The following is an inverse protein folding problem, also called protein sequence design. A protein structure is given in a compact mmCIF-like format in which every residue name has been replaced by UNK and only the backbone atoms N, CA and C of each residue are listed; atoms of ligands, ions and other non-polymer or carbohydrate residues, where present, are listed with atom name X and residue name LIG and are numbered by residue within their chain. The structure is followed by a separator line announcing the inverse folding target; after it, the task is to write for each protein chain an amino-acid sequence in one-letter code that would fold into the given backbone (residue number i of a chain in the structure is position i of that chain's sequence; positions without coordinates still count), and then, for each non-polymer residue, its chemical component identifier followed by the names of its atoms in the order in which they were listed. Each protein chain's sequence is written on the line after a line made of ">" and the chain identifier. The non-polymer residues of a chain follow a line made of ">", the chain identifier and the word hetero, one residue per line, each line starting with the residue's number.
data_IF_783266219097
#
_entry.id   IF_783266219097
#
_cell.length_a   1.000
_cell.length_b   1.000
_cell.length_c   1.000
_cell.angle_alpha   90.00
_cell.angle_beta   90.00
_cell.angle_gamma   90.00
#
_symmetry.space_group_name_H-M   'P 1'
#
loop_
_entity.id
_entity.type
_entity.pdbx_description
1 polymer ?
#
# COMPACT_ATOMS: atom_id res chain seq x y z
N UNK A 1 7.87 -27.62 8.74
CA UNK A 1 8.80 -27.25 9.75
C UNK A 1 8.19 -26.12 10.05
N UNK A 2 7.65 -25.73 10.94
CA UNK A 2 6.61 -24.44 11.15
C UNK A 2 7.43 -23.44 12.86
N UNK A 3 7.56 -22.26 12.73
CA UNK A 3 7.58 -21.24 13.51
C UNK A 3 6.49 -20.57 14.53
N UNK A 4 6.90 -20.69 15.55
CA UNK A 4 6.15 -20.05 16.41
C UNK A 4 5.99 -18.48 16.46
N UNK A 5 4.67 -17.88 16.52
CA UNK A 5 5.13 -16.67 16.22
C UNK A 5 4.47 -16.15 18.00
N UNK A 6 5.58 -15.34 18.32
CA UNK A 6 5.29 -14.92 19.62
C UNK A 6 4.34 -13.90 20.37
N UNK A 7 3.98 -13.27 18.88
CA UNK A 7 2.48 -11.79 19.21
C UNK A 7 1.19 -12.32 18.77
N UNK A 8 1.56 -13.35 17.80
CA UNK A 8 0.45 -13.59 16.95
C UNK A 8 -0.32 -15.06 17.62
N UNK A 9 0.42 -15.58 18.31
CA UNK A 9 0.59 -16.67 19.14
C UNK A 9 -0.03 -18.44 18.40
N UNK A 10 0.50 -18.14 17.20
CA UNK A 10 -0.14 -19.35 16.26
C UNK A 10 1.19 -19.63 15.52
N UNK A 11 1.43 -21.28 15.17
CA UNK A 11 2.40 -21.65 14.43
C UNK A 11 2.11 -21.68 12.86
N UNK A 12 3.33 -21.14 11.95
CA UNK A 12 3.27 -21.03 10.97
C UNK A 12 4.70 -21.36 10.10
N UNK A 13 4.17 -22.09 8.68
CA UNK A 13 5.35 -22.66 7.83
C UNK A 13 6.07 -21.54 7.64
N UNK A 14 7.68 -21.68 8.00
CA UNK A 14 8.37 -20.24 7.87
C UNK A 14 9.07 -19.97 6.09
N UNK A 15 8.87 -21.51 6.07
CA UNK A 15 9.22 -21.36 4.44
C UNK A 15 8.69 -20.54 3.08
N UNK A 16 6.95 -21.05 3.83
CA UNK A 16 5.79 -20.31 3.02
C UNK A 16 6.21 -18.62 3.65
N UNK A 17 6.36 -17.80 4.53
CA UNK A 17 6.15 -16.63 4.88
C UNK A 17 7.21 -16.15 4.38
N UNK A 18 8.55 -16.39 3.87
CA UNK A 18 9.52 -15.77 3.16
C UNK A 18 8.92 -15.97 1.64
N UNK A 19 8.31 -17.08 1.20
CA UNK A 19 8.04 -16.93 -0.52
C UNK A 19 6.90 -16.53 -0.51
N UNK A 20 5.83 -15.87 0.43
CA UNK A 20 4.82 -14.85 0.52
C UNK A 20 5.62 -13.65 0.57
N UNK A 21 6.36 -13.57 1.60
CA UNK A 21 6.99 -12.37 1.06
C UNK A 21 7.84 -11.52 0.02
N UNK A 22 8.59 -12.77 -0.54
CA UNK A 22 8.96 -12.58 -1.89
C UNK A 22 8.10 -12.32 -3.36
N UNK A 23 7.23 -13.12 -2.65
CA UNK A 23 5.96 -12.68 -3.91
C UNK A 23 5.31 -11.77 -3.69
N UNK A 24 4.86 -11.24 -2.73
CA UNK A 24 4.34 -9.73 -2.18
C UNK A 24 5.23 -8.60 -2.79
N UNK A 25 6.22 -9.11 -2.61
CA UNK A 25 7.42 -8.24 -2.77
C UNK A 25 7.91 -7.56 -4.03
N UNK A 26 7.65 -8.98 -4.88
CA UNK A 26 7.98 -8.47 -6.63
C UNK A 26 6.65 -8.04 -7.34
N UNK A 27 5.16 -7.91 -6.70
CA UNK A 27 4.33 -7.22 -6.78
C UNK A 27 4.19 -6.11 -6.65
N UNK A 28 5.01 -5.68 -5.36
CA UNK A 28 5.34 -4.48 -4.77
C UNK A 28 6.30 -3.45 -5.41
N UNK A 29 7.41 -4.09 -5.97
CA UNK A 29 8.59 -3.53 -6.86
C UNK A 29 7.86 -3.52 -8.42
N UNK A 30 6.89 -4.28 -8.83
CA UNK A 30 6.39 -3.99 -9.88
C UNK A 30 5.24 -2.85 -10.27
N UNK A 31 4.45 -2.69 -9.22
CA UNK A 31 3.68 -1.67 -9.37
C UNK A 31 4.07 -0.17 -8.59
N UNK A 32 5.54 -0.25 -7.65
CA UNK A 32 5.44 1.03 -6.65
C UNK A 32 4.59 1.14 -5.69
N UNK A 33 3.53 0.09 -5.49
CA UNK A 33 2.54 0.48 -4.66
C UNK A 33 2.56 -0.07 -2.55
N UNK A 34 4.12 -0.78 -2.54
CA UNK A 34 4.42 -0.77 -1.32
C UNK A 34 4.07 -2.66 -0.40
N UNK A 35 3.38 -3.12 -1.44
CA UNK A 35 2.92 -4.93 -0.85
C UNK A 35 1.96 -4.95 0.17
N UNK A 36 1.67 -3.97 1.39
CA UNK A 36 1.26 -4.04 2.49
C UNK A 36 0.02 -4.66 2.04
N UNK A 37 -0.89 -3.98 0.99
CA UNK A 37 -2.19 -4.24 1.11
C UNK A 37 -2.73 -5.79 0.66
N UNK A 38 -1.22 -6.18 -0.13
CA UNK A 38 -1.89 -7.94 -0.06
C UNK A 38 -1.42 -8.78 0.94
N UNK A 39 -0.07 -8.51 1.64
CA UNK A 39 0.19 -9.24 2.53
C UNK A 39 -0.56 -9.18 3.79
N UNK A 40 -1.25 -7.93 4.38
CA UNK A 40 -2.49 -7.95 5.32
C UNK A 40 -3.54 -9.35 5.02
N UNK A 41 -4.48 -8.86 4.44
CA UNK A 41 -5.59 -10.18 3.71
C UNK A 41 -4.69 -11.61 4.01
N UNK A 42 -3.73 -11.96 3.31
CA UNK A 42 -3.17 -12.61 3.52
C UNK A 42 -2.63 -13.76 4.54
N UNK A 43 -2.25 -12.89 5.23
CA UNK A 43 -1.60 -12.50 7.01
C UNK A 43 -2.88 -13.11 7.83
N UNK A 44 -4.04 -12.31 7.51
CA UNK A 44 -5.10 -12.60 8.34
C UNK A 44 -5.97 -13.90 8.14
N UNK A 45 -6.08 -14.45 6.69
CA UNK A 45 -6.43 -15.56 6.28
C UNK A 45 -5.59 -16.74 6.89
N UNK A 46 -4.73 -16.27 7.28
CA UNK A 46 -3.36 -17.76 8.01
C UNK A 46 -3.90 -17.47 9.29
N UNK A 47 -5.00 -16.79 9.89
CA UNK A 47 -5.08 -17.27 11.04
C UNK A 47 -4.70 -16.01 11.97
N UNK A 48 -3.55 -15.34 11.37
CA UNK A 48 -3.17 -13.88 12.11
C UNK A 48 -3.96 -12.76 12.50
N UNK A 49 -4.19 -12.20 14.04
CA UNK A 49 -4.54 -11.41 14.42
C UNK A 49 -4.23 -9.71 13.50
N UNK A 50 -5.74 -9.40 12.74
CA UNK A 50 -5.32 -8.28 11.92
C UNK A 50 -4.34 -7.31 12.48
N UNK A 51 -4.59 -6.71 13.90
CA UNK A 51 -3.76 -5.59 14.37
C UNK A 51 -1.95 -6.41 14.38
N UNK A 52 -1.92 -7.67 14.34
CA UNK A 52 -0.71 -8.15 14.47
C UNK A 52 0.30 -8.30 13.15
N UNK A 53 -0.99 -8.69 12.10
CA UNK A 53 -1.19 -8.42 10.55
C UNK A 53 -0.30 -7.77 10.59
N UNK A 54 -1.38 -5.73 10.40
CA UNK A 54 -0.98 -4.94 9.72
C UNK A 54 0.13 -3.94 10.60
N UNK A 55 0.87 -4.70 11.47
CA UNK A 55 1.69 -3.97 12.26
C UNK A 55 3.10 -4.48 11.69
N UNK A 56 3.02 -6.11 11.93
CA UNK A 56 4.32 -7.14 11.14
C UNK A 56 4.68 -6.42 10.16
N UNK A 57 3.89 -6.46 9.05
CA UNK A 57 4.02 -6.34 7.85
C UNK A 57 4.40 -5.25 7.36
N UNK A 58 4.09 -4.00 8.45
CA UNK A 58 5.04 -2.82 7.97
C UNK A 58 6.44 -3.04 7.67
N UNK A 59 6.95 -3.79 8.59
CA UNK A 59 8.14 -3.90 8.09
C UNK A 59 9.07 -3.86 6.82
N UNK A 60 8.01 -5.24 6.17
CA UNK A 60 8.04 -5.87 5.10
C UNK A 60 8.02 -4.97 3.84
N UNK A 61 7.13 -3.68 4.49
CA UNK A 61 6.61 -2.70 2.93
C UNK A 61 7.78 -1.71 3.57
N UNK A 62 8.32 -1.31 4.22
CA UNK A 62 9.67 -0.95 4.36
C UNK A 62 10.80 -1.17 3.65
N UNK A 63 11.10 -2.50 3.77
CA UNK A 63 12.09 -2.87 3.40
C UNK A 63 12.08 -3.18 2.13
N UNK A 64 10.78 -3.29 1.39
CA UNK A 64 10.51 -3.92 -0.28
C UNK A 64 10.34 -2.35 -0.98
N UNK A 65 10.03 -1.70 -0.19
CA UNK A 65 10.29 -0.31 -0.95
C UNK A 65 11.61 0.78 -0.76
N UNK A 66 12.16 0.14 0.02
CA UNK A 66 13.65 0.41 -0.14
C UNK A 66 14.52 0.08 -1.46
N UNK A 67 14.32 -1.24 -1.43
CA UNK A 67 14.85 -1.99 -2.29
C UNK A 67 14.79 -1.36 -3.97
N UNK A 68 13.09 -1.39 -3.57
CA UNK A 68 12.36 -0.65 -4.96
C UNK A 68 13.35 0.65 -5.04
N UNK A 69 12.98 1.65 -4.32
CA UNK A 69 14.11 3.04 -4.73
C UNK A 69 15.28 2.94 -5.14
N UNK A 70 15.78 2.39 -4.15
CA UNK A 70 17.46 2.20 -4.76
C UNK A 70 16.85 1.76 -6.54
N UNK A 71 16.24 0.20 -7.05
CA UNK A 71 15.98 0.16 -8.34
C UNK A 71 15.73 1.22 -9.38
N UNK A 72 14.31 2.39 -8.58
CA UNK A 72 14.09 3.29 -9.25
C UNK A 72 14.70 4.68 -9.20
N UNK A 73 15.86 4.51 -8.46
CA UNK A 73 16.49 5.65 -8.24
C UNK A 73 17.99 5.70 -9.58
N UNK A 74 17.99 5.01 -9.83
CA UNK A 74 19.14 4.36 -11.15
C UNK A 74 18.46 4.60 -12.68
N UNK A 75 17.52 4.45 -12.52
CA UNK A 75 16.63 5.02 -13.63
C UNK A 75 15.96 6.56 -13.53
N UNK A 76 16.10 7.28 -12.55
CA UNK A 76 15.71 8.91 -12.53
C UNK A 76 14.45 8.68 -12.43
N UNK A 77 13.79 7.82 -11.55
CA UNK A 77 12.11 7.58 -11.97
C UNK A 77 11.61 8.61 -10.54
N UNK A 78 12.89 8.92 -9.55
CA UNK A 78 12.07 9.26 -8.26
C UNK A 78 12.30 10.88 -8.36
N UNK A 79 11.28 11.35 -8.01
CA UNK A 79 10.90 12.90 -7.83
C UNK A 79 11.25 13.18 -5.94
N UNK A 80 12.61 13.38 -5.57
CA UNK A 80 12.29 13.52 -4.13
C UNK A 80 11.84 14.72 -3.66
N UNK A 81 11.64 15.67 -4.62
CA UNK A 81 10.95 17.27 -4.02
C UNK A 81 9.46 16.76 -3.72
N UNK A 82 9.07 15.86 -4.73
CA UNK A 82 7.48 15.78 -4.52
C UNK A 82 7.49 14.96 -2.98
N UNK A 83 8.24 14.02 -3.05
CA UNK A 83 8.29 12.51 -2.20
C UNK A 83 8.75 13.25 -0.96
N UNK A 84 9.29 14.39 -0.62
CA UNK A 84 9.59 14.76 0.92
C UNK A 84 8.15 15.42 1.05
N UNK A 85 7.43 16.51 0.18
CA UNK A 85 6.41 17.07 0.27
C UNK A 85 5.52 16.00 1.01
N UNK A 86 5.19 14.85 0.40
CA UNK A 86 4.34 13.59 0.60
C UNK A 86 4.77 13.58 1.65
N UNK A 87 6.05 12.87 2.03
CA UNK A 87 5.58 12.43 3.52
C UNK A 87 5.97 13.22 4.17
N UNK A 88 6.24 14.34 4.43
CA UNK A 88 6.20 15.70 5.63
C UNK A 88 4.57 15.22 5.85
N UNK A 89 3.51 15.72 4.84
CA UNK A 89 2.40 15.07 5.20
C UNK A 89 1.91 14.04 5.91
N UNK A 90 2.29 12.89 5.18
CA UNK A 90 2.34 11.72 5.43
C UNK A 90 2.89 11.05 7.09
N UNK A 91 3.89 11.93 7.59
CA UNK A 91 4.24 11.66 8.75
C UNK A 91 3.04 11.91 9.79
N UNK A 92 2.65 13.28 9.62
CA UNK A 92 1.64 13.91 10.51
C UNK A 92 0.31 12.67 10.54
N UNK A 93 0.06 12.49 9.04
CA UNK A 93 -1.30 11.49 8.97
C UNK A 93 -0.57 10.65 10.02
N UNK A 94 0.27 9.50 9.95
CA UNK A 94 1.30 8.58 10.38
C UNK A 94 0.75 9.09 12.07
N UNK A 95 1.33 9.80 12.17
CA UNK A 95 0.82 9.92 13.65
C UNK A 95 -0.50 10.02 14.27
N UNK A 96 -1.20 10.81 13.46
CA UNK A 96 -2.72 10.82 13.80
C UNK A 96 -3.76 9.22 13.85
N UNK A 97 -2.94 8.47 12.25
CA UNK A 97 -3.87 7.94 12.27
C UNK A 97 -3.24 6.70 13.14
N UNK A 98 -1.84 6.37 14.25
CA UNK A 98 -1.89 5.05 15.32
C UNK A 98 -2.43 5.45 15.90
N UNK A 99 -2.69 7.33 16.87
CA UNK A 99 -3.26 7.31 17.66
C UNK A 99 -4.89 7.01 17.88
N UNK A 100 -5.41 7.19 16.02
CA UNK A 100 -6.63 6.65 16.01
C UNK A 100 -7.01 5.11 16.17
N UNK A 101 -5.98 4.49 15.60
CA UNK A 101 -6.08 3.24 15.13
C UNK A 101 -6.16 2.37 16.89
N UNK A 102 -5.07 2.95 17.95
CA UNK A 102 -4.97 2.84 19.33
C UNK A 102 -6.34 3.11 20.22
N UNK A 103 -6.73 3.82 19.73
CA UNK A 103 -8.30 4.31 20.27
C UNK A 103 -9.33 3.30 19.81
N UNK A 104 -9.19 2.64 18.38
CA UNK A 104 -10.06 1.82 17.93
C UNK A 104 -9.73 0.38 18.39
N UNK A 105 -8.59 -0.05 18.87
CA UNK A 105 -8.49 -0.91 19.73
C UNK A 105 -8.92 -1.19 20.65
N UNK A 106 -8.77 0.20 21.77
CA UNK A 106 -8.96 0.10 23.23
C UNK A 106 -10.65 0.07 22.87
N UNK A 107 -11.47 0.45 22.29
CA UNK A 107 -13.25 -0.26 21.92
C UNK A 107 -12.87 -1.18 21.31
N UNK A 108 -12.24 -2.08 21.43
CA UNK A 108 -12.48 -3.41 20.45
C UNK A 108 -12.93 -3.36 19.01
N UNK A 109 -12.91 -2.56 18.39
CA UNK A 109 -13.07 -2.03 16.96
C UNK A 109 -12.23 -2.05 15.91
N UNK A 110 -10.86 -2.39 16.50
CA UNK A 110 -9.66 -2.14 15.11
C UNK A 110 -9.87 -3.13 14.15
N UNK A 111 -10.42 -4.42 14.42
CA UNK A 111 -10.36 -5.49 13.28
C UNK A 111 -11.38 -5.27 12.43
N UNK A 112 -12.67 -4.71 12.89
CA UNK A 112 -13.90 -4.07 11.76
C UNK A 112 -13.51 -2.52 11.11
N UNK A 113 -12.78 -2.05 11.50
CA UNK A 113 -12.16 -0.34 11.16
C UNK A 113 -11.31 -1.13 10.26
N UNK A 114 -10.50 -2.24 10.46
CA UNK A 114 -9.64 -2.69 9.31
C UNK A 114 -10.55 -3.12 7.99
N UNK A 115 -11.03 -3.67 8.53
CA UNK A 115 -11.76 -4.87 7.44
C UNK A 115 -12.62 -4.09 6.40
N UNK A 116 -13.45 -2.88 7.42
CA UNK A 116 -13.85 -2.17 6.14
C UNK A 116 -13.17 -0.56 5.62
N UNK A 117 -12.16 -0.73 6.23
CA UNK A 117 -11.26 0.48 5.58
C UNK A 117 -10.77 -0.79 4.23
N UNK A 118 -10.61 -2.04 4.70
CA UNK A 118 -9.98 -2.40 3.44
C UNK A 118 -10.98 -2.70 2.44
N UNK A 119 -12.83 -2.85 2.42
CA UNK A 119 -13.41 -3.46 1.66
C UNK A 119 -13.69 -2.03 0.92
N UNK A 120 -14.16 -0.83 1.77
CA UNK A 120 -14.35 0.72 1.24
C UNK A 120 -13.29 1.40 0.18
N UNK A 121 -11.73 0.54 0.89
CA UNK A 121 -10.90 2.10 -0.25
C UNK A 121 -10.68 0.61 -1.33
N UNK A 122 -9.96 -0.60 -0.67
CA UNK A 122 -10.09 -1.56 -2.14
C UNK A 122 -10.94 -2.07 -3.19
N UNK A 123 -11.73 -1.83 -2.51
CA UNK A 123 -12.94 -2.22 -3.53
C UNK A 123 -13.32 -1.19 -4.35
N UNK A 124 -13.31 0.41 -3.90
CA UNK A 124 -13.90 1.47 -4.49
C UNK A 124 -12.30 1.77 -5.46
N UNK A 125 -11.38 1.70 -5.01
CA UNK A 125 -9.80 1.95 -6.08
C UNK A 125 -9.68 1.32 -7.04
N UNK A 126 -10.13 -0.23 -6.78
CA UNK A 126 -9.85 -1.49 -7.57
C UNK A 126 -11.26 -1.68 -8.85
N UNK A 127 -12.16 -1.49 -8.45
CA UNK A 127 -13.10 -1.12 -9.61
C UNK A 127 -12.77 -0.29 -10.47
N UNK A 128 -12.90 1.12 -9.59
CA UNK A 128 -12.50 2.10 -10.45
C UNK A 128 -10.78 2.22 -11.41
N UNK A 129 -9.64 1.62 -10.38
CA UNK A 129 -8.92 0.86 -11.46
C UNK A 129 -9.42 -0.27 -12.71
N UNK A 130 -10.13 -0.66 -12.22
CA UNK A 130 -10.28 -1.63 -13.30
C UNK A 130 -11.11 -1.23 -14.62
N UNK A 131 -12.16 -0.75 -14.19
CA UNK A 131 -13.40 0.04 -15.20
C UNK A 131 -12.30 0.75 -16.38
N UNK A 132 -11.94 1.49 -15.90
CA UNK A 132 -11.10 2.74 -16.86
C UNK A 132 -9.67 1.60 -17.45
N UNK A 133 -8.92 1.01 -16.87
CA UNK A 133 -7.90 0.06 -17.60
C UNK A 133 -8.41 -1.00 -18.88
N UNK A 134 -9.68 -1.74 -18.21
CA UNK A 134 -10.45 -2.42 -19.34
C UNK A 134 -10.77 -1.49 -20.46
N UNK A 135 -11.62 -0.63 -19.96
CA UNK A 135 -11.95 0.34 -21.01
C UNK A 135 -10.82 1.39 -21.82
N UNK A 136 -9.54 1.50 -21.86
CA UNK A 136 -8.74 1.53 -22.29
C UNK A 136 -7.95 0.50 -23.24
N UNK A 137 -8.35 -0.39 -22.76
CA UNK A 137 -7.90 -1.50 -23.31
C UNK A 137 -8.48 -2.22 -24.17
N UNK A 138 -10.15 -2.20 -23.90
CA UNK A 138 -11.00 -2.12 -25.24
C UNK A 138 -11.07 -1.87 -26.24
N UNK A 139 -10.95 -0.27 -25.96
CA UNK A 139 -10.80 0.75 -27.13
C UNK A 139 -9.83 1.13 -27.71
N UNK A 140 -8.54 0.27 -27.42
CA UNK A 140 -7.28 0.11 -28.43
C UNK A 140 -7.44 -0.82 -29.02
N UNK A 141 -8.17 -1.69 -28.57
CA UNK A 141 -8.64 -3.48 -29.29
C UNK A 141 -9.50 -2.96 -30.56
N UNK A 142 -10.35 -2.07 -30.69
CA UNK A 142 -11.04 -1.41 -31.43
C UNK A 142 -10.62 -0.24 -32.34
N UNK A 143 -8.99 -0.42 -32.32
CA UNK A 143 -8.09 0.65 -32.95
C UNK A 143 -8.94 2.31 -32.95
N UNK A 144 -9.97 2.59 -31.64
CA UNK A 144 -10.11 4.11 -31.64
C UNK A 144 -8.87 4.39 -31.03
N UNK A 145 -8.87 5.89 -31.53
CA UNK A 145 -7.80 6.66 -31.37
C UNK A 145 -7.85 6.69 -29.72
N UNK A 146 -7.21 7.00 -29.06
CA UNK A 146 -7.29 7.44 -27.62
C UNK A 146 -7.29 8.90 -27.36
N UNK A 147 -8.30 9.93 -26.99
CA UNK A 147 -8.81 10.70 -27.45
C UNK A 147 -7.28 11.51 -26.39
N UNK A 148 -7.43 12.61 -27.08
CA UNK A 148 -6.30 13.37 -26.59
C UNK A 148 -7.00 14.06 -25.51
N UNK A 149 -7.76 14.09 -24.27
CA UNK A 149 -8.17 14.43 -23.35
C UNK A 149 -6.74 15.70 -23.19
N UNK A 150 -7.37 16.77 -23.73
CA UNK A 150 -6.25 18.19 -23.64
C UNK A 150 -6.40 17.97 -21.86
N UNK A 151 -5.29 18.35 -21.42
CA UNK A 151 -5.12 17.86 -19.47
C UNK A 151 -5.30 19.30 -19.23
N UNK A 152 -6.02 20.16 -19.29
CA UNK A 152 -6.98 20.82 -18.72
C UNK A 152 -6.73 20.44 -17.40
N UNK A 153 -5.89 20.87 -16.39
CA UNK A 153 -5.65 20.93 -15.08
C UNK A 153 -6.35 21.29 -14.25
N UNK A 154 -6.87 20.93 -12.65
CA UNK A 154 -7.84 21.47 -12.46
C UNK A 154 -7.30 22.99 -12.23
N UNK A 155 -8.05 23.88 -11.86
CA UNK A 155 -7.99 25.30 -11.66
C UNK A 155 -7.09 25.23 -9.86
N UNK A 156 -7.75 24.54 -9.08
CA UNK A 156 -7.91 24.88 -7.78
C UNK A 156 -6.76 24.09 -7.83
N UNK A 157 -5.56 23.12 -8.29
CA UNK A 157 -4.51 22.83 -7.67
C UNK A 157 -3.26 23.82 -8.53
N UNK A 158 -3.48 24.99 -8.94
CA UNK A 158 -2.77 26.12 -9.49
C UNK A 158 -3.58 27.30 -8.22
N UNK A 159 -4.05 27.45 -7.40
CA UNK A 159 -5.12 28.42 -6.80
C UNK A 159 -4.45 28.83 -5.16
N UNK A 160 -3.88 27.74 -4.74
CA UNK A 160 -3.35 27.46 -3.33
C UNK A 160 -2.27 28.49 -3.04
N UNK A 161 -1.26 29.29 -1.86
CA UNK A 161 -0.38 29.70 -1.78
C UNK A 161 0.63 28.28 -1.57
N UNK A 162 2.07 28.87 -1.64
CA UNK A 162 3.34 28.19 -1.99
C UNK A 162 3.38 27.17 -3.17
N UNK A 163 3.36 27.79 -4.35
CA UNK A 163 3.91 26.95 -6.18
C UNK A 163 5.76 26.88 -5.70
N UNK A 164 6.02 25.55 -5.79
CA UNK A 164 6.85 25.02 -5.59
C UNK A 164 6.98 23.82 -7.36
N UNK A 165 8.02 24.32 -8.14
CA UNK A 165 8.39 23.50 -8.64
C UNK A 165 9.20 22.08 -8.92
N UNK A 166 8.54 21.14 -9.63
CA UNK A 166 9.03 19.78 -9.20
C UNK A 166 9.31 18.85 -10.39
N UNK A 167 10.75 19.52 -10.77
CA UNK A 167 11.38 19.28 -12.55
C UNK A 167 11.18 17.65 -12.85
N UNK A 168 11.25 16.74 -12.21
CA UNK A 168 11.32 15.40 -12.61
C UNK A 168 9.60 15.34 -13.03
N UNK A 169 9.18 15.36 -12.06
CA UNK A 169 7.58 15.74 -12.24
C UNK A 169 6.82 16.19 -13.60
N UNK A 170 8.03 17.41 -13.62
CA UNK A 170 7.05 18.48 -14.46
C UNK A 170 5.84 18.88 -14.09
N UNK A 171 5.85 19.35 -13.21
CA UNK A 171 4.63 20.13 -12.36
C UNK A 171 5.06 21.16 -11.48
N UNK A 172 4.12 22.14 -11.77
CA UNK A 172 4.26 23.33 -11.42
C UNK A 172 3.13 23.45 -10.56
N UNK A 173 2.87 23.32 -9.03
CA UNK A 173 1.54 23.35 -8.71
C UNK A 173 1.72 23.44 -6.84
N UNK A 174 0.68 23.95 -6.07
CA UNK A 174 1.04 24.37 -4.78
C UNK A 174 1.80 22.96 -4.07
N UNK A 175 2.13 23.47 -2.65
CA UNK A 175 3.00 22.36 -2.02
C UNK A 175 1.65 21.43 -1.06
N UNK A 176 0.45 22.37 -1.07
CA UNK A 176 -0.31 21.73 -0.39
C UNK A 176 -1.22 20.20 -0.64
N UNK A 177 -1.73 20.46 -2.21
CA UNK A 177 -2.38 19.11 -2.47
C UNK A 177 -1.41 17.96 -2.48
N UNK A 178 -0.25 17.97 -2.68
CA UNK A 178 0.99 16.85 -2.51
C UNK A 178 0.56 16.20 -0.64
N UNK A 179 1.06 17.69 0.07
CA UNK A 179 0.82 17.10 1.65
C UNK A 179 0.08 16.80 2.08
N UNK A 180 -1.27 17.39 1.82
CA UNK A 180 -2.97 16.98 1.98
C UNK A 180 -3.05 15.59 1.50
N UNK A 181 -2.73 15.04 0.79
CA UNK A 181 -2.77 13.74 -0.23
C UNK A 181 -1.94 13.10 0.57
N UNK A 182 -0.51 13.19 0.81
CA UNK A 182 0.66 12.62 1.29
C UNK A 182 -0.19 12.06 3.24
N UNK A 183 -0.72 13.22 4.01
CA UNK A 183 -1.60 13.13 5.04
C UNK A 183 -2.67 12.17 5.47
N UNK A 184 -3.60 12.06 4.32
CA UNK A 184 -4.65 11.18 4.00
C UNK A 184 -3.82 9.80 4.00
N UNK A 185 -3.00 9.33 2.69
CA UNK A 185 -2.64 8.15 2.79
C UNK A 185 -1.57 7.50 4.39
N UNK A 186 -1.19 8.71 4.62
CA UNK A 186 -0.72 8.74 6.29
C UNK A 186 -1.86 7.81 7.03
N UNK A 187 -2.49 8.66 7.34
CA UNK A 187 -3.86 8.05 8.31
C UNK A 187 -4.19 6.95 7.58
N UNK A 188 -4.55 6.08 6.36
CA UNK A 188 -5.16 5.56 6.06
C UNK A 188 -3.74 4.26 6.28
N UNK A 189 -2.32 4.55 6.23
CA UNK A 189 -1.47 3.40 5.91
C UNK A 189 -1.09 3.38 7.27
N UNK A 190 -1.50 3.56 8.83
CA UNK A 190 -1.36 3.16 9.64
C UNK A 190 -2.84 2.92 10.27
N UNK A 191 -3.94 3.03 9.86
CA UNK A 191 -4.65 1.77 10.13
C UNK A 191 -4.85 0.91 9.63
N UNK A 192 -4.62 0.74 8.09
CA UNK A 192 -4.77 -0.79 7.00
C UNK A 192 -3.32 -1.20 7.01
N UNK A 193 -2.06 -0.80 7.28
CA UNK A 193 -0.34 -1.28 7.41
C UNK A 193 0.24 -1.40 5.96
N UNK A 194 -0.84 -0.93 5.47
CA UNK A 194 -0.22 -0.69 3.52
C UNK A 194 0.64 -0.30 3.27
N UNK A 195 1.13 0.44 3.74
CA UNK A 195 1.85 1.69 3.51
C UNK A 195 1.29 2.37 2.35
N UNK A 196 0.34 2.19 1.78
CA UNK A 196 -0.63 3.26 1.11
C UNK A 196 -0.31 3.56 0.02
N UNK A 197 0.62 3.22 -0.84
CA UNK A 197 0.80 2.75 -2.40
C UNK A 197 0.08 3.04 -2.77
N UNK A 198 -1.14 2.09 -3.03
CA UNK A 198 -2.42 1.43 -3.90
C UNK A 198 -3.05 2.85 -4.15
N UNK A 199 -3.33 3.31 -3.18
CA UNK A 199 -4.33 4.77 -3.23
C UNK A 199 -3.40 5.72 -3.54
N UNK A 200 -1.98 5.86 -2.97
CA UNK A 200 -1.18 7.32 -3.79
C UNK A 200 -0.79 7.19 -5.15
N UNK A 201 -0.46 5.74 -5.82
CA UNK A 201 -0.14 5.30 -7.05
C UNK A 201 -1.69 6.03 -7.94
N UNK A 202 -2.39 5.33 -7.79
CA UNK A 202 -3.93 6.22 -8.61
C UNK A 202 -3.90 7.63 -8.46
N UNK A 203 -3.70 8.05 -6.96
CA UNK A 203 -3.83 9.38 -6.58
C UNK A 203 -2.87 10.74 -7.22
N UNK A 204 -1.49 9.71 -7.35
CA UNK A 204 -0.75 10.98 -8.04
C UNK A 204 -0.90 10.41 -9.92
N UNK A 205 -1.27 9.89 -10.40
CA UNK A 205 -1.87 9.75 -11.78
C UNK A 205 -2.94 10.28 -11.96
N UNK A 206 -4.67 10.21 -11.20
CA UNK A 206 -5.42 11.02 -11.33
C UNK A 206 -5.50 12.34 -11.24
N UNK A 207 -5.28 12.57 -9.61
CA UNK A 207 -5.34 13.72 -8.90
C UNK A 207 -4.29 14.91 -9.43
N UNK A 208 -3.11 14.40 -9.20
CA UNK A 208 -1.69 15.06 -8.90
C UNK A 208 -1.10 14.83 -11.19
N UNK A 209 -1.92 14.44 -12.04
CA UNK A 209 -1.61 13.61 -13.27
C UNK A 209 -0.25 13.79 -14.03
N UNK A 210 0.69 13.17 -12.64
CA UNK A 210 2.08 12.73 -13.08
C UNK A 210 2.39 11.85 -13.72
N UNK A 211 3.28 11.77 -14.69
CA UNK A 211 3.79 10.78 -15.52
C UNK A 211 4.24 9.59 -14.86
N UNK A 212 3.81 8.63 -15.21
CA UNK A 212 3.42 7.47 -14.72
C UNK A 212 4.86 6.88 -14.44
N UNK A 213 5.98 7.33 -14.88
CA UNK A 213 7.40 6.87 -15.16
C UNK A 213 8.03 7.27 -13.82
N UNK A 214 7.55 8.21 -13.64
CA UNK A 214 7.97 9.16 -12.09
C UNK A 214 7.38 8.57 -10.70
N UNK A 215 5.71 8.17 -11.02
CA UNK A 215 5.14 8.27 -10.14
C UNK A 215 5.53 6.76 -9.69
N UNK A 216 5.73 5.94 -9.84
CA UNK A 216 5.90 4.85 -9.11
C UNK A 216 7.60 4.97 -8.11
N UNK A 217 8.43 5.43 -8.49
CA UNK A 217 9.59 6.01 -7.88
C UNK A 217 9.40 6.59 -6.76
N UNK A 218 8.55 7.78 -6.84
CA UNK A 218 8.21 8.86 -5.83
C UNK A 218 7.59 8.55 -4.83
N UNK A 219 6.27 7.30 -5.23
CA UNK A 219 5.57 6.40 -4.10
C UNK A 219 6.65 5.76 -3.22
N UNK A 220 7.48 4.84 -3.89
CA UNK A 220 8.15 3.98 -2.98
C UNK A 220 8.62 4.75 -1.99
N UNK A 221 9.44 5.91 -2.41
CA UNK A 221 9.84 7.08 -1.93
C UNK A 221 9.20 7.45 -0.38
N UNK A 222 8.05 7.81 -1.05
CA UNK A 222 7.29 8.41 0.53
C UNK A 222 6.95 7.12 1.41
N UNK A 223 6.45 5.85 0.71
CA UNK A 223 6.14 4.77 1.37
C UNK A 223 7.04 4.66 2.22
N UNK A 224 8.41 4.37 1.91
CA UNK A 224 9.24 4.35 3.24
C UNK A 224 9.40 4.85 3.91
N UNK A 225 9.64 6.27 4.10
CA UNK A 225 8.74 7.52 5.49
C UNK A 225 8.56 6.99 6.15
N UNK A 226 6.88 7.18 5.13
CA UNK A 226 5.49 7.23 5.99
C UNK A 226 5.63 5.53 7.01
N UNK A 227 5.50 4.94 6.06
CA UNK A 227 5.81 3.12 6.67
C UNK A 227 6.84 2.90 7.54
N UNK A 228 7.79 3.65 7.54
CA UNK A 228 8.84 3.57 8.62
C UNK A 228 8.55 4.21 9.99
N UNK A 229 7.96 5.17 10.10
CA UNK A 229 7.63 6.36 10.65
C UNK A 229 6.06 5.50 11.73
N UNK A 230 5.29 5.10 10.64
CA UNK A 230 3.87 3.96 11.53
C UNK A 230 4.36 2.86 12.39
N UNK A 231 5.56 2.16 11.86
CA UNK A 231 6.16 0.86 12.42
C UNK A 231 6.63 1.17 13.52
N UNK A 232 7.61 2.41 13.20
CA UNK A 232 8.17 2.61 14.86
C UNK A 232 7.01 2.62 15.89
N UNK A 233 5.98 3.93 15.36
CA UNK A 233 4.93 4.22 16.22
C UNK A 233 3.75 3.27 16.78
N UNK A 234 3.67 2.61 16.08
CA UNK A 234 2.88 1.01 16.20
C UNK A 234 3.48 -0.27 16.83
N UNK A 235 4.98 0.09 16.82
CA UNK A 235 5.98 -0.92 17.81
C UNK A 235 6.11 -0.48 19.30
N UNK A 236 6.18 1.22 19.58
CA UNK A 236 6.37 1.85 20.56
C UNK A 236 5.13 1.96 21.52
N UNK A 237 3.84 2.34 20.76
CA UNK A 237 2.59 2.17 20.85
C UNK A 237 1.99 1.20 21.40
N UNK A 238 1.70 0.39 20.79
CA UNK A 238 0.73 -0.65 20.09
C UNK A 238 1.33 -1.92 20.80
N UNK A 239 2.53 -2.28 20.80
CA UNK A 239 3.29 -3.63 20.58
C UNK A 239 2.75 -4.79 20.19
N UNK A 240 1.98 -4.55 18.42
CA UNK A 240 1.73 -5.58 17.94
C UNK A 240 2.71 -6.08 16.96
N UNK A 241 3.58 -5.24 16.70
CA UNK A 241 4.84 -6.18 16.28
C UNK A 241 5.54 -7.24 16.49
N UNK A 242 5.04 -8.17 15.38
CA UNK A 242 5.64 -10.14 15.62
C UNK A 242 7.30 -9.48 14.55
N UNK A 243 8.79 -9.64 15.53
CA UNK A 243 9.46 -9.57 15.12
C UNK A 243 10.05 -10.35 14.56
N UNK A 244 9.49 -11.75 14.59
CA UNK A 244 9.68 -12.58 13.86
C UNK A 244 9.41 -13.12 12.50
N UNK A 245 8.04 -12.69 12.38
CA UNK A 245 6.90 -12.64 11.22
C UNK A 245 7.65 -11.53 10.49
N UNK A 246 8.06 -10.19 10.72
CA UNK A 246 8.78 -9.08 10.38
C UNK A 246 10.15 -9.21 9.63
N UNK A 247 10.69 -10.39 10.80
CA UNK A 247 12.16 -10.54 9.74
C UNK A 247 11.82 -12.19 8.79
N UNK A 248 11.11 -12.80 8.55
CA UNK A 248 11.18 -13.70 7.80
C UNK A 248 10.43 -13.24 6.17
N UNK A 249 9.54 -12.37 6.46
CA UNK A 249 8.48 -11.64 5.69
C UNK A 249 9.87 -10.49 4.86
N UNK A 250 10.51 -9.74 5.76
CA UNK A 250 11.66 -8.97 4.96
C UNK A 250 12.50 -9.43 4.16
N UNK A 251 13.60 -10.90 4.51
CA UNK A 251 13.86 -11.43 3.97
C UNK A 251 13.48 -11.65 2.36
N UNK A 252 12.52 -12.18 2.30
CA UNK A 252 11.21 -12.84 1.17
C UNK A 252 11.54 -11.14 0.32
N UNK A 253 11.00 -10.01 0.70
CA UNK A 253 10.39 -9.00 0.60
C UNK A 253 11.52 -8.03 -0.25
N UNK A 254 12.74 -7.89 0.08
CA UNK A 254 13.66 -7.35 -0.51
C UNK A 254 13.71 -8.01 -2.09
N UNK A 255 14.36 -9.50 -1.23
CA UNK A 255 14.51 -10.31 -3.07
C UNK A 255 13.50 -9.95 -3.98
N UNK A 256 12.26 -10.18 -3.39
CA UNK A 256 11.23 -9.98 -4.34
C UNK A 256 11.24 -8.79 -4.91
N UNK A 257 11.22 -7.67 -4.28
CA UNK A 257 11.19 -6.47 -4.64
C UNK A 257 12.14 -5.98 -6.05
N UNK A 258 13.85 -6.24 -5.68
CA UNK A 258 14.70 -6.16 -6.74
C UNK A 258 14.18 -7.04 -8.45
N UNK A 259 13.49 -8.14 -7.88
CA UNK A 259 13.53 -8.72 -9.30
C UNK A 259 12.03 -8.27 -9.90
N UNK A 260 11.17 -7.68 -9.02
CA UNK A 260 9.52 -6.75 -8.99
C UNK A 260 10.42 -5.78 -10.02
N UNK A 261 11.11 -4.20 -9.29
CA UNK A 261 11.27 -3.83 -10.08
C UNK A 261 11.89 -3.81 -11.40
N UNK A 262 12.86 -4.58 -11.60
CA UNK A 262 13.55 -4.84 -12.59
C UNK A 262 12.74 -5.50 -14.30
N UNK A 263 11.85 -5.63 -13.04
CA UNK A 263 10.44 -6.47 -14.60
C UNK A 263 9.63 -5.62 -14.82
N UNK A 264 9.35 -4.39 -14.04
CA UNK A 264 8.28 -3.51 -14.51
C UNK A 264 8.16 -2.48 -15.66
N UNK A 265 9.46 -2.62 -16.31
CA UNK A 265 10.12 -1.77 -17.51
C UNK A 265 9.64 -2.60 -18.72
N UNK A 266 9.01 -4.24 -18.53
CA UNK A 266 8.47 -5.09 -19.68
C UNK A 266 7.36 -4.89 -19.86
N UNK A 267 6.20 -4.37 -18.51
CA UNK A 267 5.14 -4.26 -18.65
C UNK A 267 4.57 -3.17 -19.59
N UNK A 268 2.94 -2.72 -20.36
CA UNK A 268 2.77 -1.49 -20.03
C UNK A 268 2.12 -0.86 -18.88
N UNK A 269 2.00 0.67 -18.59
CA UNK A 269 1.59 0.98 -17.45
C UNK A 269 0.22 0.96 -17.38
N UNK A 270 -1.08 0.89 -18.54
CA UNK A 270 -2.16 -0.16 -18.61
C UNK A 270 -2.22 -1.57 -18.30
N UNK A 271 -1.65 -2.39 -18.82
CA UNK A 271 -1.68 -3.86 -18.33
C UNK A 271 -1.34 -3.94 -17.23
N UNK A 272 -0.14 -2.90 -16.28
CA UNK A 272 0.52 -3.23 -14.87
C UNK A 272 -1.10 -2.59 -13.94
N UNK A 273 -1.93 -1.48 -14.78
CA UNK A 273 -2.47 -0.88 -13.53
C UNK A 273 -4.07 -1.81 -13.81
N UNK A 274 -4.26 -2.48 -15.02
CA UNK A 274 -4.93 -3.77 -15.25
C UNK A 274 -5.36 -4.60 -14.24
N UNK A 275 -4.02 -5.57 -13.89
CA UNK A 275 -3.52 -6.71 -12.99
C UNK A 275 -3.79 -6.01 -11.93
N UNK A 276 -2.85 -4.96 -11.48
CA UNK A 276 -3.37 -4.68 -10.49
C UNK A 276 -4.66 -3.99 -9.66
N UNK A 277 -5.65 -3.17 -10.29
CA UNK A 277 -6.55 -3.09 -10.48
C UNK A 277 -7.88 -4.69 -9.94
N UNK A 278 -7.47 -5.58 -10.51
CA UNK A 278 -8.25 -6.83 -10.80
C UNK A 278 -7.87 -7.50 -9.25
N UNK A 279 -6.49 -7.95 -8.72
CA UNK A 279 -5.66 -8.17 -7.60
C UNK A 279 -6.46 -7.00 -6.06
N UNK A 280 -6.47 -6.14 -6.46
CA UNK A 280 -6.82 -5.08 -5.51
C UNK A 280 -8.73 -5.48 -5.15
N UNK A 281 -8.92 -5.47 -6.48
CA UNK A 281 -10.72 -5.90 -6.50
C UNK A 281 -11.01 -6.83 -5.78
N UNK A 282 -10.30 -8.63 -6.26
CA UNK A 282 -10.26 -9.36 -5.80
C UNK A 282 -10.00 -9.68 -4.08
N UNK A 283 -9.23 -8.90 -3.75
CA UNK A 283 -8.64 -9.29 -2.19
C UNK A 283 -9.51 -8.12 -1.75
N UNK A 284 -10.22 -7.43 -2.25
CA UNK A 284 -11.17 -5.95 -1.31
C UNK A 284 -12.52 -6.72 -1.11
N UNK A 285 -13.15 -7.65 -2.32
CA UNK A 285 -14.12 -8.71 -2.13
C UNK A 285 -14.08 -9.59 -1.61
N UNK A 286 -12.82 -10.14 -1.24
CA UNK A 286 -12.62 -11.49 0.07
C UNK A 286 -12.42 -11.07 0.73
N UNK A 287 -12.08 -9.88 1.85
CA UNK A 287 -12.57 -9.04 2.66
C UNK A 287 -13.50 -8.95 3.43
N UNK A 288 -14.00 -8.51 2.47
CA UNK A 288 -15.94 -8.13 2.32
C UNK A 288 -16.58 -9.26 2.43
N UNK A 289 -16.39 -10.44 1.97
CA UNK A 289 -17.01 -11.16 2.04
C UNK A 289 -16.95 -11.95 3.68
N UNK A 290 -16.00 -11.80 3.72
CA UNK A 290 -15.50 -12.72 5.35
C UNK A 290 -16.00 -11.49 6.62
N UNK A 291 -16.63 -10.47 6.18
CA UNK A 291 -17.36 -9.79 7.26
C UNK A 291 -18.75 -10.02 6.91
N UNK A 292 -19.16 -10.51 6.14
CA UNK A 292 -21.07 -11.50 5.66
C UNK A 292 -21.10 -12.27 5.68
N UNK A 293 -20.21 -13.37 5.59
CA UNK A 293 -20.47 -14.88 5.68
C UNK A 293 -19.34 -14.96 7.13
N UNK A 294 -20.69 -16.12 7.10
CA UNK A 294 -20.48 -16.52 8.99
C UNK A 294 -18.95 -17.49 8.96
N UNK A 295 -17.94 -17.05 9.78
CA UNK A 295 -17.15 -18.06 9.94
C UNK A 295 -17.62 -19.57 10.20
N UNK A 296 -16.92 -20.17 9.33
CA UNK A 296 -17.09 -21.44 9.23
C UNK A 296 -17.08 -22.19 11.18
N UNK A 297 -16.33 -21.34 11.75
CA UNK A 297 -16.34 -22.08 13.31
C UNK A 297 -16.93 -20.50 13.89
N UNK A 298 -18.64 -21.05 14.45
CA UNK A 298 -18.98 -20.16 15.19
C UNK A 298 -18.61 -20.10 16.83
N UNK A 299 -17.37 -20.71 17.17
CA UNK A 299 -16.98 -20.90 18.01
C UNK A 299 -15.66 -21.42 18.20
N UNK A 300 -14.61 -20.37 17.42
CA UNK A 300 -13.14 -20.14 17.53
C UNK A 300 -13.51 -18.80 19.14
N UNK A 301 -13.36 -19.59 19.87
CA UNK A 301 -13.63 -18.67 21.47
C UNK A 301 -12.56 -17.91 21.06
N UNK A 302 -12.51 -16.27 21.79
CA UNK A 302 -11.90 -15.52 21.87
C UNK A 302 -10.09 -15.92 21.79
N UNK A 303 -9.30 -15.09 21.21
CA UNK A 303 -8.06 -15.25 20.76
C UNK A 303 -7.25 -15.59 22.32
N UNK A 304 -6.78 -17.02 22.66
CA UNK A 304 -6.28 -17.58 23.83
C UNK A 304 -6.51 -18.67 23.95
N UNK A 305 -6.92 -19.97 23.46
CA UNK A 305 -6.99 -21.48 23.75
C UNK A 305 -6.65 -22.11 23.18
N UNK A 306 -5.73 -22.35 22.20
CA UNK A 306 -4.86 -23.46 21.53
C UNK A 306 -5.41 -24.61 21.29
N UNK A 307 -5.09 -24.84 20.16
CA UNK A 307 -5.21 -26.44 19.30
C UNK A 307 -3.70 -26.87 19.18
#
# INVERSE_FOLDING_TARGET
>A
MDIYLPIAEVSVNWPLLVLLGAVVGFVSGLFGIGGGFLMAPILIFMGIPPAVAVASQASHVVASSTSGVISYTSQKAVDYKIGLVMAGGGVLGALLGVELFRYLRLLGQADLAVALSYLLFLGAIGTLMLYESLGQILRRARGEVAPHKERRRPLWLYGLPLKMRFPRSGLYISAVPPFGLGMFVGVMSAIMGVGGGFILVPAMLYVLRMKAGVVVGTSLFQIIIVTAMTTILQAGRNQTVDIVLSMLLLLGGVVGAQYGARWSGRFRAEELRAVLGLIVLMVGIQMGLELFVRPSDLFAFAPGVAQ
#
